data_IF_614616519799
#
_entry.id   IF_614616519799
#
_cell.length_a   1.000
_cell.length_b   1.000
_cell.length_c   1.000
_cell.angle_alpha   90.00
_cell.angle_beta   90.00
_cell.angle_gamma   90.00
#
_symmetry.space_group_name_H-M   'P 1'
#
loop_
_entity.id
_entity.type
_entity.pdbx_description
1 polymer ?
#
# COMPACT_ATOMS: atom_id res chain seq x y z
N UNK A 1 -22.08 10.71 6.43
CA UNK A 1 -21.64 11.42 7.77
C UNK A 1 -20.67 12.64 7.33
N UNK A 2 -20.37 13.44 7.89
CA UNK A 2 -19.90 14.97 7.65
C UNK A 2 -18.37 14.81 7.24
N UNK A 3 -17.43 14.88 6.17
CA UNK A 3 -16.19 14.71 5.99
C UNK A 3 -15.19 15.41 6.53
N UNK A 4 -15.43 16.48 7.26
CA UNK A 4 -14.53 17.56 8.16
C UNK A 4 -15.17 16.72 9.49
N UNK A 5 -16.06 16.33 9.95
CA UNK A 5 -15.85 15.31 11.03
C UNK A 5 -15.08 14.06 11.35
N UNK A 6 -14.77 13.33 10.26
CA UNK A 6 -14.44 11.74 10.10
C UNK A 6 -12.40 13.07 9.75
N UNK A 7 -12.26 13.54 9.18
CA UNK A 7 -10.92 14.43 9.10
C UNK A 7 -10.11 15.03 10.44
N UNK A 8 -11.35 15.28 11.24
CA UNK A 8 -10.64 15.81 12.54
C UNK A 8 -11.08 14.58 13.47
N UNK A 9 -11.63 14.06 13.35
CA UNK A 9 -11.26 12.59 14.19
C UNK A 9 -10.06 11.96 14.04
N UNK A 10 -9.97 11.10 12.46
CA UNK A 10 -8.67 10.58 12.05
C UNK A 10 -7.19 11.57 12.66
N UNK A 11 -7.16 13.19 12.45
CA UNK A 11 -6.44 13.57 13.04
C UNK A 11 -6.09 13.67 14.18
N UNK A 12 -7.30 13.90 15.12
CA UNK A 12 -6.88 13.46 16.71
C UNK A 12 -6.27 12.22 17.06
N UNK A 13 -6.49 11.23 16.28
CA UNK A 13 -6.58 10.05 16.38
C UNK A 13 -4.84 9.51 16.36
N UNK A 14 -4.65 10.18 14.98
CA UNK A 14 -3.10 9.94 14.50
C UNK A 14 -2.57 11.35 15.61
N UNK A 15 -2.82 12.40 16.53
CA UNK A 15 -2.04 12.78 17.36
C UNK A 15 -2.12 11.87 18.83
N UNK A 16 -3.18 10.93 19.17
CA UNK A 16 -3.01 10.88 20.17
C UNK A 16 -1.93 9.40 19.86
N UNK A 17 -1.74 8.42 18.84
CA UNK A 17 -1.07 7.71 18.54
C UNK A 17 0.04 7.96 18.22
N UNK A 18 1.05 9.18 17.96
CA UNK A 18 1.95 9.56 17.53
C UNK A 18 3.01 10.08 18.50
N UNK A 19 1.90 10.51 19.80
CA UNK A 19 2.14 11.00 21.28
C UNK A 19 2.71 9.78 22.42
N UNK A 20 2.15 8.67 22.14
CA UNK A 20 1.71 7.32 22.34
C UNK A 20 3.53 7.26 22.29
N UNK A 21 3.44 6.85 20.94
CA UNK A 21 5.08 6.45 20.11
C UNK A 21 5.96 7.07 20.68
N UNK A 22 5.65 8.45 20.63
CA UNK A 22 7.00 9.13 20.61
C UNK A 22 7.39 8.94 22.27
N UNK A 23 6.86 9.16 23.26
CA UNK A 23 6.67 9.10 24.75
C UNK A 23 7.05 7.34 24.68
N UNK A 24 6.54 6.48 23.93
CA UNK A 24 7.05 5.08 24.24
C UNK A 24 8.57 4.99 23.91
N UNK A 25 8.85 5.71 22.91
CA UNK A 25 10.48 5.69 22.37
C UNK A 25 11.48 6.29 23.27
N UNK A 26 11.08 7.38 23.81
CA UNK A 26 11.69 8.35 24.57
C UNK A 26 11.92 7.59 25.90
N UNK A 27 11.20 7.07 26.44
CA UNK A 27 11.12 6.09 27.33
C UNK A 27 12.16 5.26 27.72
N UNK A 28 12.05 4.39 26.60
CA UNK A 28 12.69 3.18 25.74
C UNK A 28 14.33 3.34 25.43
N UNK A 29 14.39 4.70 25.33
CA UNK A 29 15.55 5.16 24.78
C UNK A 29 16.73 5.70 26.15
N UNK A 30 15.96 6.05 27.16
CA UNK A 30 16.18 6.77 28.26
C UNK A 30 16.71 8.52 27.81
N UNK A 31 16.29 9.05 27.04
CA UNK A 31 16.14 10.14 26.51
C UNK A 31 15.03 11.22 27.30
N UNK A 32 15.03 12.13 26.97
CA UNK A 32 14.51 13.75 27.55
C UNK A 32 13.20 13.77 26.93
N UNK A 33 12.85 13.56 27.70
CA UNK A 33 11.03 14.17 26.57
C UNK A 33 10.81 15.13 25.72
N UNK A 34 10.19 15.26 24.22
CA UNK A 34 10.83 16.66 23.81
C UNK A 34 9.88 17.54 24.80
N UNK A 35 9.96 18.67 24.59
CA UNK A 35 9.17 19.87 25.32
C UNK A 35 7.96 19.75 24.24
N UNK A 36 6.70 20.58 24.74
CA UNK A 36 5.37 20.55 24.42
C UNK A 36 5.28 21.15 23.56
N UNK A 37 6.25 22.60 23.19
CA UNK A 37 6.02 23.41 22.38
C UNK A 37 6.61 22.54 21.09
N UNK A 38 7.25 21.54 20.91
CA UNK A 38 7.77 20.49 19.65
C UNK A 38 6.45 19.62 19.45
N UNK A 39 6.37 19.07 20.55
CA UNK A 39 5.00 18.17 20.23
C UNK A 39 3.84 18.64 19.38
N UNK A 40 3.55 19.88 19.63
CA UNK A 40 2.09 20.64 19.24
C UNK A 40 2.57 20.78 17.50
N UNK A 41 4.03 21.25 17.35
CA UNK A 41 3.93 21.67 16.13
C UNK A 41 4.42 19.88 15.04
N UNK A 42 5.49 19.38 15.45
CA UNK A 42 5.80 18.05 14.90
C UNK A 42 4.98 16.98 14.66
N UNK A 43 3.75 16.70 15.71
CA UNK A 43 2.64 15.68 15.85
C UNK A 43 1.65 15.77 14.22
N UNK A 44 1.18 17.44 14.17
CA UNK A 44 0.75 17.17 13.37
C UNK A 44 1.48 17.49 12.28
N UNK A 45 2.37 17.87 11.65
CA UNK A 45 3.56 17.65 10.80
C UNK A 45 3.60 15.98 10.28
N UNK A 46 4.10 15.42 11.21
CA UNK A 46 4.09 14.05 11.13
C UNK A 46 2.61 13.28 10.46
N UNK A 47 1.68 13.92 10.94
CA UNK A 47 -0.09 13.44 10.90
C UNK A 47 0.18 13.62 9.36
N UNK A 48 0.59 14.92 8.85
CA UNK A 48 0.47 15.16 7.41
C UNK A 48 1.60 14.69 6.56
N UNK A 49 2.29 14.07 6.73
CA UNK A 49 3.57 13.56 6.10
C UNK A 49 2.85 11.93 5.89
N UNK A 50 2.37 11.41 6.96
CA UNK A 50 1.44 9.98 6.74
C UNK A 50 0.55 10.09 5.59
N UNK A 51 -0.51 11.29 6.05
CA UNK A 51 -1.80 11.58 5.51
C UNK A 51 -1.58 12.16 4.04
N UNK A 52 -0.62 12.47 3.86
CA UNK A 52 -0.03 12.89 2.32
C UNK A 52 0.18 11.97 1.31
N UNK A 53 1.19 11.01 2.06
CA UNK A 53 1.20 9.57 1.62
C UNK A 53 0.13 8.98 1.09
N UNK A 54 -0.66 8.46 1.74
CA UNK A 54 -1.43 7.71 2.15
C UNK A 54 -2.57 8.44 1.03
N UNK A 55 -3.07 9.76 0.70
CA UNK A 55 -3.85 10.30 0.18
C UNK A 55 -3.19 10.50 -1.53
N UNK A 56 -2.53 10.58 -1.54
CA UNK A 56 -1.26 10.53 -2.73
C UNK A 56 -1.52 9.23 -3.40
N UNK A 57 -0.80 8.13 -2.90
CA UNK A 57 -1.11 6.91 -3.70
C UNK A 57 -2.42 6.46 -3.69
N UNK A 58 -3.81 7.05 -2.49
CA UNK A 58 -4.54 6.41 -3.42
C UNK A 58 -5.50 7.22 -4.23
N UNK A 59 -4.81 8.26 -4.54
CA UNK A 59 -5.25 8.89 -5.77
C UNK A 59 -4.62 8.59 -6.77
N UNK A 60 -3.40 7.93 -6.69
CA UNK A 60 -2.99 7.13 -8.31
C UNK A 60 -3.53 5.46 -8.30
N UNK A 61 -3.93 5.13 -7.10
CA UNK A 61 -4.95 3.70 -7.42
C UNK A 61 -6.89 4.22 -7.66
N UNK A 62 -6.50 5.33 -7.48
CA UNK A 62 -8.29 5.71 -7.73
C UNK A 62 -8.03 5.90 -9.32
N UNK A 63 -7.16 6.74 -10.05
CA UNK A 63 -6.79 7.04 -10.97
C UNK A 63 -6.75 5.87 -12.23
N UNK A 64 -5.86 5.07 -11.60
CA UNK A 64 -5.46 3.52 -12.71
C UNK A 64 -7.27 2.84 -12.28
N UNK A 65 -8.15 2.51 -11.59
CA UNK A 65 -8.85 1.62 -11.24
C UNK A 65 -10.11 2.49 -12.26
N UNK A 66 -10.27 3.53 -12.53
CA UNK A 66 -10.69 4.49 -13.00
C UNK A 66 -10.79 4.56 -14.64
N UNK A 67 -9.32 4.51 -14.67
CA UNK A 67 -8.59 3.88 -15.87
C UNK A 67 -9.32 2.98 -16.19
N UNK A 68 -9.10 1.31 -15.70
CA UNK A 68 -9.49 -0.04 -15.55
C UNK A 68 -11.22 0.15 -16.01
N UNK A 69 -11.77 0.84 -15.49
CA UNK A 69 -13.20 0.99 -15.82
C UNK A 69 -14.01 1.80 -16.49
N UNK A 70 -13.33 2.41 -17.31
CA UNK A 70 -13.03 3.14 -18.52
C UNK A 70 -12.86 2.50 -19.86
N UNK A 71 -11.73 1.84 -19.90
CA UNK A 71 -11.35 1.22 -20.71
C UNK A 71 -11.50 -0.15 -20.79
N UNK A 72 -11.82 -1.30 -19.89
CA UNK A 72 -12.21 -2.66 -19.62
C UNK A 72 -13.52 -2.53 -19.01
N UNK A 73 -14.04 -4.03 -18.90
CA UNK A 73 -14.97 -4.32 -18.33
C UNK A 73 -14.63 -5.41 -17.01
N UNK A 74 -13.32 -5.38 -16.91
CA UNK A 74 -12.35 -6.00 -15.36
C UNK A 74 -13.19 -5.62 -13.81
N UNK A 75 -13.44 -4.73 -14.39
CA UNK A 75 -13.88 -4.27 -12.82
C UNK A 75 -15.27 -2.22 -12.90
N UNK A 76 -16.20 -2.29 -12.51
CA UNK A 76 -17.15 -1.49 -12.16
C UNK A 76 -17.38 -0.84 -10.50
N UNK A 77 -17.59 0.20 -10.59
CA UNK A 77 -18.00 1.10 -9.18
C UNK A 77 -19.12 1.86 -9.67
N UNK A 78 -20.07 1.47 -8.58
CA UNK A 78 -21.71 1.78 -8.56
C UNK A 78 -21.23 3.97 -8.08
N UNK A 79 -20.10 4.27 -7.60
CA UNK A 79 -20.16 5.56 -7.37
C UNK A 79 -18.59 6.04 -6.94
N UNK A 80 -17.92 6.93 -6.80
CA UNK A 80 -16.96 7.63 -6.94
C UNK A 80 -16.05 7.44 -5.32
N UNK A 81 -17.39 7.34 -4.82
CA UNK A 81 -17.27 7.30 -3.36
C UNK A 81 -16.69 5.84 -3.31
N UNK A 82 -17.52 4.50 -3.87
CA UNK A 82 -16.60 3.32 -3.67
C UNK A 82 -15.30 2.96 -4.42
N UNK A 83 -15.13 3.49 -5.89
CA UNK A 83 -13.74 3.36 -6.11
C UNK A 83 -12.79 4.14 -5.10
N UNK A 84 -12.92 5.51 -4.84
CA UNK A 84 -11.80 5.48 -3.41
C UNK A 84 -11.84 4.88 -2.38
N UNK A 85 -12.88 4.51 -1.61
CA UNK A 85 -13.10 3.45 -0.81
C UNK A 85 -11.73 2.39 -1.31
N UNK A 86 -12.53 1.39 -2.53
CA UNK A 86 -11.76 0.27 -2.98
C UNK A 86 -10.23 0.40 -2.73
N UNK A 87 -9.76 1.58 -3.63
CA UNK A 87 -8.41 2.57 -3.73
C UNK A 87 -7.55 2.61 -2.55
N UNK A 88 -8.22 2.80 -1.64
CA UNK A 88 -7.78 3.12 -0.12
C UNK A 88 -7.21 1.64 0.54
N UNK A 89 -8.66 0.80 0.42
CA UNK A 89 -8.33 -0.63 1.10
C UNK A 89 -7.45 -1.41 0.31
N UNK A 90 -6.97 -1.17 -1.31
CA UNK A 90 -6.36 -1.82 -1.83
C UNK A 90 -4.84 -1.32 -1.30
N UNK A 91 -4.63 -0.11 -1.43
CA UNK A 91 -3.24 0.58 -1.44
C UNK A 91 -2.98 -0.21 0.18
N UNK A 92 -3.75 0.09 1.28
CA UNK A 92 -3.66 -0.41 2.47
C UNK A 92 -2.89 -2.03 3.07
N UNK A 93 -3.71 -3.26 1.98
CA UNK A 93 -3.75 -4.24 2.01
C UNK A 93 -2.55 -4.86 1.29
N UNK A 94 -2.37 -4.35 0.36
CA UNK A 94 -0.58 -4.28 -0.34
C UNK A 94 0.62 -4.11 0.11
N UNK A 95 0.47 -2.93 1.18
CA UNK A 95 1.29 -2.64 2.09
C UNK A 95 1.83 -3.50 3.30
N UNK A 96 0.53 -3.76 4.03
CA UNK A 96 0.60 -5.27 4.54
C UNK A 96 0.60 -6.50 4.37
N UNK A 97 0.63 -7.04 3.09
CA UNK A 97 1.22 -8.26 2.00
C UNK A 97 2.49 -8.16 1.88
N UNK A 98 2.93 -6.96 1.41
CA UNK A 98 4.45 -6.96 0.98
C UNK A 98 5.28 -6.82 2.13
N UNK A 99 4.94 -5.91 3.18
CA UNK A 99 5.32 -6.34 4.88
C UNK A 99 5.54 -7.80 5.57
N UNK A 100 4.43 -8.22 5.24
CA UNK A 100 4.07 -9.16 6.50
C UNK A 100 3.33 -10.48 5.55
N UNK A 101 2.39 -11.09 4.64
CA UNK A 101 2.29 -11.71 4.15
C UNK A 101 2.97 -12.50 3.25
N UNK A 102 3.63 -11.59 2.22
CA UNK A 102 4.51 -12.19 0.96
C UNK A 102 5.90 -13.01 2.13
N UNK A 103 6.15 -11.90 2.69
CA UNK A 103 7.81 -12.43 3.47
C UNK A 103 7.27 -13.71 4.09
N UNK A 104 6.18 -14.05 4.92
CA UNK A 104 6.09 -15.62 5.47
C UNK A 104 5.71 -16.23 4.68
N UNK A 105 4.63 -16.46 3.76
CA UNK A 105 4.24 -17.40 2.64
C UNK A 105 5.54 -17.55 1.89
N UNK A 106 6.50 -16.77 1.28
CA UNK A 106 7.47 -17.22 0.27
C UNK A 106 8.53 -18.22 2.21
N UNK A 107 8.49 -17.30 3.27
CA UNK A 107 9.22 -18.30 4.54
C UNK A 107 8.59 -20.03 4.38
N UNK A 108 7.24 -19.70 4.78
CA UNK A 108 6.36 -21.20 4.48
C UNK A 108 6.80 -21.68 3.58
N UNK A 109 6.50 -21.69 1.95
CA UNK A 109 6.67 -22.25 1.27
C UNK A 109 8.43 -23.18 1.13
N UNK A 110 9.25 -22.30 1.30
CA UNK A 110 10.22 -22.55 1.64
C UNK A 110 10.75 -23.95 2.46
N UNK A 111 10.05 -23.62 3.75
CA UNK A 111 10.17 -24.44 4.79
C UNK A 111 9.19 -26.25 4.59
N UNK A 112 8.21 -25.86 4.18
CA UNK A 112 7.54 -26.85 3.24
C UNK A 112 8.40 -27.93 2.17
N UNK A 113 9.03 -27.34 1.08
CA UNK A 113 9.54 -27.48 0.12
C UNK A 113 11.09 -27.88 0.54
N UNK A 114 11.81 -27.86 1.68
CA UNK A 114 12.59 -28.06 1.93
C UNK A 114 13.87 -27.45 0.99
N UNK A 115 13.60 -26.50 0.31
CA UNK A 115 14.29 -25.91 -1.14
C UNK A 115 14.05 -24.36 -1.35
N UNK A 116 15.07 -24.18 -1.35
CA UNK A 116 15.09 -22.45 -1.96
C UNK A 116 14.36 -22.13 -2.93
N UNK A 117 13.51 -21.23 -2.71
CA UNK A 117 12.07 -20.71 -3.67
C UNK A 117 13.20 -20.40 -4.93
N UNK A 118 12.81 -20.43 -6.53
CA UNK A 118 13.29 -19.50 -7.59
C UNK A 118 13.02 -18.21 -7.39
N UNK A 119 13.52 -17.37 -8.35
CA UNK A 119 12.73 -16.17 -8.72
C UNK A 119 11.42 -15.76 -8.90
N UNK A 120 11.12 -16.83 -10.06
CA UNK A 120 9.49 -17.11 -10.93
C UNK A 120 8.76 -17.50 -9.50
N UNK A 121 9.07 -18.56 -8.92
CA UNK A 121 8.92 -19.00 -7.65
C UNK A 121 7.62 -17.76 -6.70
N UNK A 122 8.70 -17.19 -6.14
CA UNK A 122 7.93 -15.99 -5.13
C UNK A 122 7.54 -15.02 -5.91
N UNK A 123 7.64 -15.42 -7.18
CA UNK A 123 6.73 -14.03 -8.06
C UNK A 123 5.30 -14.78 -8.30
N UNK A 124 5.26 -15.98 -8.42
CA UNK A 124 3.88 -16.59 -8.76
C UNK A 124 2.89 -16.57 -7.27
N UNK A 125 4.01 -16.59 -5.53
CA UNK A 125 3.06 -16.73 -4.41
C UNK A 125 2.56 -15.28 -4.64
N UNK A 126 3.39 -14.18 -5.21
CA UNK A 126 2.77 -12.51 -4.88
C UNK A 126 2.16 -13.02 -5.42
N UNK A 127 1.94 -12.86 -7.15
CA UNK A 127 0.66 -13.41 -7.40
C UNK A 127 -0.86 -13.29 -7.33
N UNK A 128 -0.36 -14.25 -6.81
CA UNK A 128 -1.58 -15.66 -6.32
C UNK A 128 -1.73 -14.51 -4.73
N UNK A 129 -0.99 -14.21 -4.10
CA UNK A 129 -1.64 -13.53 -2.59
C UNK A 129 -2.70 -12.48 -3.31
N UNK A 130 -2.00 -11.64 -3.98
CA UNK A 130 -2.68 -10.08 -4.34
C UNK A 130 -3.85 -10.81 -5.37
N UNK A 131 -3.98 -11.40 -6.18
CA UNK A 131 -4.85 -11.73 -6.66
C UNK A 131 -6.21 -12.52 -5.43
N UNK A 132 -6.04 -13.07 -4.86
CA UNK A 132 -7.24 -13.40 -3.39
C UNK A 132 -7.47 -12.09 -3.15
N UNK A 133 -6.24 -11.33 -2.77
CA UNK A 133 -6.98 -10.06 -2.55
C UNK A 133 -7.79 -9.14 -2.45
N UNK A 134 -7.31 -9.12 -4.05
CA UNK A 134 -8.15 -8.03 -4.67
C UNK A 134 -9.66 -8.43 -4.87
N UNK A 135 -9.87 -9.80 -5.49
CA UNK A 135 -11.14 -10.58 -5.22
C UNK A 135 -12.03 -10.27 -3.93
N UNK A 136 -11.17 -10.74 -2.73
CA UNK A 136 -11.15 -10.84 -1.16
C UNK A 136 -12.39 -9.08 -1.18
N UNK A 137 -11.66 -8.04 -1.57
CA UNK A 137 -11.80 -6.52 -1.15
C UNK A 137 -13.11 -6.33 -2.31
N UNK A 138 -13.04 -7.15 -3.07
CA UNK A 138 -14.05 -6.52 -4.43
C UNK A 138 -15.35 -7.13 -3.73
N UNK A 139 -14.99 -8.47 -3.33
CA UNK A 139 -16.55 -8.74 -2.84
C UNK A 139 -17.55 -8.40 -1.35
N UNK A 140 -16.22 -7.57 -0.63
CA UNK A 140 -16.70 -7.25 0.44
C UNK A 140 -17.31 -5.68 0.54
N UNK A 141 -16.58 -5.18 -0.42
CA UNK A 141 -16.89 -3.73 -0.32
C UNK A 141 -18.09 -3.26 -1.48
N UNK A 142 -19.17 -3.06 -0.85
CA UNK A 142 -20.07 -2.66 -1.46
C UNK A 142 -20.42 -1.57 -2.69
N UNK A 143 -21.20 -2.00 -3.61
CA UNK A 143 -20.65 -0.89 -5.06
C UNK A 143 -19.59 -1.13 -5.49
N UNK A 144 -18.65 -2.46 -5.91
CA UNK A 144 -17.31 -2.87 -6.55
C UNK A 144 -17.74 -3.90 -6.88
N UNK A 145 -18.16 -4.16 -8.33
CA UNK A 145 -18.45 -5.04 -9.52
C UNK A 145 -17.31 -5.73 -9.94
N UNK A 146 -16.70 -6.95 -9.98
CA UNK A 146 -15.63 -7.92 -10.46
C UNK A 146 -16.70 -8.56 -11.26
N UNK A 147 -16.04 -8.47 -13.01
CA UNK A 147 -16.74 -9.16 -14.23
C UNK A 147 -16.92 -10.57 -13.46
N UNK A 148 -15.39 -10.95 -13.46
CA UNK A 148 -15.41 -12.73 -12.70
C UNK A 148 -14.28 -12.76 -12.21
N UNK A 149 -13.77 -14.03 -11.62
CA UNK A 149 -12.54 -14.27 -10.67
C UNK A 149 -11.44 -14.28 -11.36
N UNK A 150 -11.12 -14.18 -12.94
CA UNK A 150 -10.22 -14.17 -13.70
C UNK A 150 -9.90 -12.78 -13.62
N UNK A 151 -11.30 -11.70 -13.95
CA UNK A 151 -10.49 -10.47 -13.38
C UNK A 151 -9.59 -9.64 -12.89
N UNK A 152 -9.45 -10.24 -11.16
CA UNK A 152 -8.94 -10.44 -10.29
C UNK A 152 -7.70 -10.68 -10.43
N UNK A 153 -7.14 -11.53 -11.42
CA UNK A 153 -6.04 -12.40 -11.55
C UNK A 153 -5.36 -11.15 -12.73
N UNK A 154 -6.17 -11.00 -13.80
CA UNK A 154 -5.61 -9.77 -14.74
C UNK A 154 -5.12 -8.92 -14.04
N UNK A 155 -5.69 -7.83 -13.21
CA UNK A 155 -5.45 -6.91 -12.31
C UNK A 155 -4.41 -7.29 -11.74
N UNK A 156 -4.11 -8.34 -10.13
CA UNK A 156 -2.94 -8.43 -10.10
C UNK A 156 -1.71 -8.70 -10.49
N UNK A 157 -1.86 -9.72 -12.13
CA UNK A 157 -0.57 -9.43 -13.00
C UNK A 157 -0.37 -7.93 -13.69
N UNK A 158 -1.23 -7.55 -14.03
CA UNK A 158 -1.14 -6.16 -14.37
C UNK A 158 -0.17 -4.92 -13.23
N UNK A 159 -0.45 -5.46 -11.81
CA UNK A 159 0.25 -4.30 -11.46
C UNK A 159 1.53 -5.11 -10.48
N UNK A 160 2.08 -6.58 -11.39
CA UNK A 160 3.38 -6.77 -11.28
C UNK A 160 3.73 -6.80 -12.07
N UNK A 161 3.11 -6.39 -13.11
CA UNK A 161 4.04 -6.21 -14.54
C UNK A 161 4.54 -4.49 -14.54
N UNK A 162 3.60 -3.43 -13.63
CA UNK A 162 4.34 -2.28 -13.17
C UNK A 162 4.83 -2.00 -12.20
N UNK A 163 4.55 -2.85 -11.40
CA UNK A 163 6.01 -3.02 -10.42
C UNK A 163 7.10 -3.34 -11.18
N UNK A 164 7.62 -3.94 -11.95
CA UNK A 164 8.48 -5.05 -12.86
C UNK A 164 9.23 -3.98 -13.69
N UNK A 165 8.33 -2.87 -14.58
CA UNK A 165 8.81 -1.96 -15.24
C UNK A 165 9.19 -0.61 -14.51
N UNK A 166 8.76 -0.44 -12.90
CA UNK A 166 9.06 0.23 -12.57
C UNK A 166 10.67 0.09 -11.60
N UNK A 167 10.66 -1.36 -11.42
CA UNK A 167 12.09 -1.76 -10.35
C UNK A 167 12.96 -1.54 -11.75
N UNK A 168 12.76 -2.44 -12.86
CA UNK A 168 13.33 -1.84 -14.08
C UNK A 168 13.96 -0.58 -14.41
N UNK A 169 13.61 -0.15 -14.63
CA UNK A 169 13.57 1.51 -14.54
C UNK A 169 14.65 2.34 -13.38
N UNK A 170 14.18 1.71 -11.97
CA UNK A 170 15.01 2.57 -11.02
C UNK A 170 16.67 1.42 -11.15
N UNK A 171 16.71 0.50 -11.39
CA UNK A 171 17.80 -0.48 -12.09
C UNK A 171 19.09 0.31 -12.84
N UNK A 172 17.91 0.75 -14.05
CA UNK A 172 18.62 0.87 -14.99
C UNK A 172 19.25 2.92 -14.77
N UNK A 173 18.38 3.42 -14.05
CA UNK A 173 18.79 4.93 -14.04
C UNK A 173 20.23 4.79 -12.61
N UNK A 174 20.19 3.69 -11.66
CA UNK A 174 21.04 3.43 -11.26
C UNK A 174 22.57 3.15 -11.36
N UNK A 175 22.30 2.06 -12.67
CA UNK A 175 23.45 1.90 -13.87
C UNK A 175 24.21 2.90 -14.38
N UNK A 176 23.02 3.71 -14.59
CA UNK A 176 23.37 4.76 -15.55
C UNK A 176 24.53 6.28 -14.63
N UNK A 177 23.74 6.81 -13.59
CA UNK A 177 24.59 7.36 -12.51
C UNK A 177 25.68 6.86 -12.20
N UNK A 178 26.25 5.70 -12.00
CA UNK A 178 27.40 4.86 -11.50
C UNK A 178 28.02 5.10 -12.53
N UNK A 179 27.40 5.11 -13.86
CA UNK A 179 28.98 5.29 -15.27
C UNK A 179 29.87 6.74 -14.87
N UNK A 180 28.80 7.54 -14.95
CA UNK A 180 29.13 9.13 -14.74
C UNK A 180 29.47 9.40 -13.79
N UNK A 181 29.90 8.55 -12.51
CA UNK A 181 30.78 8.89 -11.43
C UNK A 181 32.35 8.48 -12.03
N UNK A 182 32.27 7.58 -12.68
CA UNK A 182 33.32 6.44 -12.88
C UNK A 182 34.25 7.26 -14.27
N UNK A 183 33.67 7.96 -14.78
CA UNK A 183 34.21 9.02 -15.83
C UNK A 183 34.97 9.82 -15.54
#
# INVERSE_FOLDING_TARGET
MNPYVLLSGLLLFLFCALNLVINYIARRNRETKPAWKTEIWAIPILSLLILGQITGFAFLYMTFFQSLENTSTLIRFSAAGDLFTFSVFILLSFLLFETFIHPLTVAAARTLLKRPLSFFSKQLITIVADWLLIYFFASLIPGVYLQDFLSALTISVVFHIIEWLLTGFAILYKKSRNKDIHM
#
